data_IF_774814296671
#
_entry.id   IF_774814296671
#
_cell.length_a   1.000
_cell.length_b   1.000
_cell.length_c   1.000
_cell.angle_alpha   90.00
_cell.angle_beta   90.00
_cell.angle_gamma   90.00
#
_symmetry.space_group_name_H-M   'P 1'
#
loop_
_entity.id
_entity.type
_entity.pdbx_description
1 polymer ?
#
# COMPACT_ATOMS: atom_id res chain seq x y z
N UNK A 1 10.98 -19.20 -28.93
CA UNK A 1 11.67 -18.26 -28.14
C UNK A 1 10.71 -17.93 -26.72
N UNK A 2 10.90 -18.77 -26.36
CA UNK A 2 10.36 -17.93 -24.75
C UNK A 2 10.91 -16.52 -24.25
N UNK A 3 10.21 -15.84 -24.55
CA UNK A 3 10.01 -14.31 -23.57
C UNK A 3 9.85 -14.53 -22.58
N UNK A 4 10.90 -14.66 -21.50
CA UNK A 4 11.06 -15.03 -20.21
C UNK A 4 10.42 -13.94 -19.40
N UNK A 5 8.99 -13.62 -19.46
CA UNK A 5 8.73 -11.97 -18.50
C UNK A 5 9.32 -12.68 -17.04
N UNK A 6 9.74 -11.91 -16.20
CA UNK A 6 9.55 -11.70 -14.48
C UNK A 6 7.96 -12.06 -14.24
N UNK A 7 8.12 -13.45 -13.56
CA UNK A 7 6.96 -13.41 -12.10
C UNK A 7 6.76 -12.74 -11.38
N UNK A 8 7.39 -11.94 -11.28
CA UNK A 8 7.49 -10.72 -10.06
C UNK A 8 6.84 -9.53 -10.79
N UNK A 9 5.67 -8.66 -10.03
CA UNK A 9 5.35 -7.59 -9.92
C UNK A 9 5.56 -6.61 -9.03
N UNK A 10 6.38 -5.62 -9.11
CA UNK A 10 5.83 -4.80 -7.86
C UNK A 10 5.73 -3.41 -8.06
N UNK A 11 4.54 -3.12 -7.16
CA UNK A 11 3.58 -2.21 -7.47
C UNK A 11 3.51 -0.92 -6.11
N UNK A 12 3.06 -0.06 -6.11
CA UNK A 12 2.50 0.96 -5.57
C UNK A 12 1.03 1.47 -5.88
N UNK A 13 0.08 1.26 -5.20
CA UNK A 13 -1.21 2.23 -4.73
C UNK A 13 -0.78 3.68 -4.59
N UNK A 14 -1.04 4.57 -5.06
CA UNK A 14 -0.99 6.01 -4.90
C UNK A 14 -2.67 6.44 -5.06
N UNK A 15 -2.92 7.38 -4.54
CA UNK A 15 -4.30 8.37 -4.16
C UNK A 15 -4.16 9.57 -3.12
N UNK A 16 -5.13 10.03 -3.21
CA UNK A 16 -5.92 11.51 -2.09
C UNK A 16 -6.70 10.55 -1.25
N UNK A 17 -6.40 11.48 -0.16
CA UNK A 17 -6.67 10.83 1.19
C UNK A 17 -8.16 10.22 0.80
N UNK A 18 -9.16 9.27 1.44
CA UNK A 18 -10.17 8.99 1.69
C UNK A 18 -10.84 8.33 0.09
N UNK A 19 -9.99 8.31 -0.71
CA UNK A 19 -9.89 7.77 -2.21
C UNK A 19 -10.76 6.70 -2.17
N UNK A 20 -9.89 5.45 -1.17
CA UNK A 20 -10.30 3.84 -0.75
C UNK A 20 -9.01 3.32 -1.41
N UNK A 21 -7.62 3.68 -1.16
CA UNK A 21 -6.60 3.02 -1.18
C UNK A 21 -6.58 1.55 0.10
N UNK A 22 -7.17 1.87 1.21
CA UNK A 22 -7.05 1.05 1.83
C UNK A 22 -7.95 -0.19 1.46
N UNK A 23 -9.39 0.30 1.10
CA UNK A 23 -10.51 -0.82 0.96
C UNK A 23 -9.60 -1.64 -0.77
N UNK A 24 -9.09 -0.67 -1.89
CA UNK A 24 -8.52 -1.28 -2.68
C UNK A 24 -7.24 -2.81 -2.35
N UNK A 25 -6.50 -2.10 -1.46
CA UNK A 25 -5.34 -2.98 -0.91
C UNK A 25 -5.51 -4.48 -0.24
N UNK A 26 -7.02 -4.06 0.48
CA UNK A 26 -7.91 -5.02 1.31
C UNK A 26 -8.27 -6.50 0.16
N UNK A 27 -8.89 -5.68 -0.65
CA UNK A 27 -9.42 -6.25 -1.97
C UNK A 27 -9.04 -7.24 -2.41
N UNK A 28 -7.25 -6.70 -3.13
CA UNK A 28 -6.20 -6.73 -4.08
C UNK A 28 -5.33 -8.15 -2.94
N UNK A 29 -5.48 -8.04 -1.55
CA UNK A 29 -5.03 -9.42 -0.27
C UNK A 29 -6.08 -10.08 -0.40
N UNK A 30 -7.88 -10.08 -0.25
CA UNK A 30 -8.29 -11.27 -0.64
C UNK A 30 -8.62 -12.09 -1.57
N UNK A 31 -8.15 -11.32 -2.76
CA UNK A 31 -7.92 -12.25 -4.26
C UNK A 31 -6.69 -12.91 -4.69
N UNK A 32 -5.66 -12.50 -3.72
CA UNK A 32 -4.63 -13.12 -3.85
C UNK A 32 -4.79 -14.25 -2.76
N UNK A 33 -5.76 -14.85 -1.91
CA UNK A 33 -5.58 -15.36 -0.79
C UNK A 33 -5.32 -14.73 0.76
N UNK A 34 -4.59 -13.86 0.45
CA UNK A 34 -4.07 -13.42 1.61
C UNK A 34 -4.91 -13.35 3.15
N UNK A 35 -5.48 -13.88 3.21
CA UNK A 35 -7.17 -13.62 4.08
C UNK A 35 -6.26 -12.68 5.49
N UNK A 36 -5.15 -13.55 5.91
CA UNK A 36 -4.80 -12.94 7.53
C UNK A 36 -4.94 -11.33 6.57
N UNK A 37 -3.91 -10.97 6.10
CA UNK A 37 -3.61 -9.98 5.70
C UNK A 37 -4.07 -8.64 4.92
N UNK A 38 -5.12 -9.47 4.51
CA UNK A 38 -6.61 -8.47 4.10
C UNK A 38 -7.40 -7.99 5.58
N UNK A 39 -7.48 -8.93 6.61
CA UNK A 39 -8.00 -8.93 7.70
C UNK A 39 -7.39 -7.88 8.83
N UNK A 40 -5.76 -7.54 8.76
CA UNK A 40 -4.89 -6.33 8.94
C UNK A 40 -5.49 -5.22 8.65
N UNK A 41 -4.75 -5.35 7.42
CA UNK A 41 -4.92 -4.01 6.42
C UNK A 41 -6.56 -3.49 6.74
N UNK A 42 -7.72 -4.34 6.72
CA UNK A 42 -8.79 -3.60 7.13
C UNK A 42 -9.34 -3.01 8.58
N UNK A 43 -8.44 -3.75 9.60
CA UNK A 43 -8.43 -3.52 10.92
C UNK A 43 -7.71 -2.06 11.52
N UNK A 44 -6.36 -2.00 10.98
CA UNK A 44 -5.39 -0.80 10.71
C UNK A 44 -6.35 -0.12 9.89
N UNK A 45 -7.28 0.38 8.87
CA UNK A 45 -8.03 1.15 8.45
C UNK A 45 -9.06 2.16 8.94
N UNK A 46 -9.66 0.96 9.65
CA UNK A 46 -10.53 1.57 10.95
C UNK A 46 -10.13 2.11 11.77
N UNK A 47 -8.76 1.72 12.30
CA UNK A 47 -8.27 2.39 13.33
C UNK A 47 -7.63 3.55 12.85
N UNK A 48 -7.58 3.69 11.77
CA UNK A 48 -6.66 5.49 11.12
C UNK A 48 -7.94 6.45 11.44
N UNK A 49 -8.96 5.84 11.12
CA UNK A 49 -10.10 6.74 10.60
C UNK A 49 -10.51 7.19 11.99
N UNK A 50 -10.38 6.75 13.15
CA UNK A 50 -10.74 7.09 15.04
C UNK A 50 -9.38 7.87 15.02
N UNK A 51 -8.52 7.84 14.59
CA UNK A 51 -7.15 8.52 15.38
C UNK A 51 -6.53 9.64 14.37
N UNK A 52 -6.90 10.48 13.53
CA UNK A 52 -6.48 11.12 13.03
C UNK A 52 -5.77 12.24 13.69
N UNK A 53 -6.38 12.64 14.54
CA UNK A 53 -5.15 13.27 15.35
C UNK A 53 -3.98 12.68 15.85
N UNK A 54 -3.64 11.78 15.91
CA UNK A 54 -2.28 10.92 16.18
C UNK A 54 -1.21 11.17 15.00
N UNK A 55 -1.79 11.08 13.88
CA UNK A 55 -1.46 11.18 12.68
C UNK A 55 -0.55 12.76 12.49
N UNK A 56 -1.34 13.74 12.83
CA UNK A 56 -0.55 14.72 12.92
C UNK A 56 0.46 15.22 13.75
N UNK A 57 -0.06 14.42 15.30
CA UNK A 57 1.12 14.36 16.10
C UNK A 57 2.59 13.58 15.47
N UNK A 58 2.55 12.76 14.94
CA UNK A 58 3.45 11.83 14.28
C UNK A 58 4.15 12.66 13.48
N UNK A 59 3.53 13.63 12.46
CA UNK A 59 3.99 15.04 11.36
C UNK A 59 4.95 15.87 11.72
N UNK A 60 4.35 15.81 13.16
CA UNK A 60 4.97 17.41 14.47
C UNK A 60 5.95 17.06 15.27
N UNK A 61 6.33 15.63 15.41
CA UNK A 61 7.30 15.20 16.01
C UNK A 61 8.61 14.16 14.94
N UNK A 62 8.31 14.66 13.43
CA UNK A 62 8.80 13.58 12.42
C UNK A 62 9.38 12.05 12.51
N UNK A 63 8.08 11.53 13.38
CA UNK A 63 7.47 9.94 13.57
C UNK A 63 7.44 9.60 12.00
N UNK A 64 8.13 8.94 11.12
CA UNK A 64 7.30 8.98 9.82
C UNK A 64 6.76 7.48 10.13
N UNK A 65 5.62 7.41 9.77
CA UNK A 65 4.80 6.17 9.60
C UNK A 65 5.24 5.68 8.47
N UNK A 66 5.62 4.35 8.12
CA UNK A 66 6.74 3.69 7.61
C UNK A 66 5.41 3.02 6.43
N UNK A 67 6.01 2.84 5.00
CA UNK A 67 5.26 2.54 4.18
C UNK A 67 5.67 1.03 4.41
N UNK A 68 4.15 0.18 4.56
CA UNK A 68 4.51 -0.93 4.19
C UNK A 68 4.18 -2.22 3.29
N UNK A 69 5.36 -3.12 3.15
CA UNK A 69 5.20 -4.07 1.97
C UNK A 69 4.29 -5.14 2.01
N UNK A 70 3.49 -5.69 1.84
CA UNK A 70 2.47 -6.54 1.15
C UNK A 70 3.40 -7.14 0.44
N UNK A 71 3.36 -8.70 0.48
CA UNK A 71 3.26 -9.97 -0.37
C UNK A 71 2.55 -10.85 -0.81
N UNK A 72 2.05 -11.11 -1.73
CA UNK A 72 1.21 -12.21 -1.97
C UNK A 72 0.94 -13.13 -3.84
N UNK A 73 0.59 -14.20 -4.00
CA UNK A 73 0.52 -14.61 -5.38
C UNK A 73 -0.91 -14.71 -5.63
N UNK A 74 -0.61 -14.27 -7.24
CA UNK A 74 -2.09 -14.73 -7.44
C UNK A 74 -1.92 -14.61 -9.13
N UNK A 75 -2.46 -15.74 -9.74
CA UNK A 75 -2.63 -16.30 -10.80
C UNK A 75 -1.13 -17.03 -11.16
N UNK A 76 -0.55 -17.58 -10.24
CA UNK A 76 0.94 -17.87 -10.40
C UNK A 76 2.32 -16.64 -10.52
N UNK A 77 1.60 -15.22 -10.23
CA UNK A 77 2.85 -14.27 -10.04
C UNK A 77 3.14 -14.27 -8.90
N UNK A 78 4.21 -13.99 -8.35
CA UNK A 78 4.45 -13.00 -7.20
C UNK A 78 4.11 -11.28 -7.33
N UNK A 79 3.48 -10.74 -6.17
CA UNK A 79 3.31 -9.44 -6.16
C UNK A 79 3.51 -8.79 -5.35
N UNK A 80 4.28 -7.93 -5.05
CA UNK A 80 4.65 -7.17 -4.35
C UNK A 80 4.31 -5.98 -4.10
N UNK A 81 3.10 -5.43 -3.42
CA UNK A 81 2.66 -3.66 -3.20
C UNK A 81 2.97 -3.04 -2.19
N UNK A 82 3.81 -2.62 -1.98
CA UNK A 82 4.08 -0.90 -1.69
C UNK A 82 3.05 0.16 -1.05
N UNK A 83 2.84 -0.38 -0.04
CA UNK A 83 1.40 0.76 0.25
C UNK A 83 2.26 2.08 1.34
N UNK A 84 1.66 3.35 0.53
CA UNK A 84 2.26 4.45 1.04
C UNK A 84 1.10 4.74 1.98
N UNK A 85 2.16 5.89 2.87
CA UNK A 85 1.00 6.31 3.98
C UNK A 85 -0.42 7.36 3.14
N UNK A 86 -1.62 7.24 3.36
CA UNK A 86 -2.36 8.27 3.25
C UNK A 86 -2.07 9.57 3.82
N UNK A 87 -1.58 10.70 2.57
CA UNK A 87 -1.46 12.06 3.30
C UNK A 87 -1.57 13.02 2.39
N UNK A 88 -2.13 13.88 3.26
CA UNK A 88 -3.12 14.77 2.03
C UNK A 88 -1.94 15.25 0.90
N UNK A 89 -0.71 15.45 0.89
CA UNK A 89 0.03 15.90 0.31
C UNK A 89 0.83 14.59 -0.33
N UNK A 90 1.18 14.35 -1.07
CA UNK A 90 2.70 13.66 -1.93
C UNK A 90 3.61 14.09 -1.03
N UNK A 91 4.14 13.76 -0.06
CA UNK A 91 5.43 13.48 0.22
C UNK A 91 6.35 12.97 -0.38
N UNK A 92 7.63 13.23 0.54
CA UNK A 92 8.71 12.62 0.03
C UNK A 92 8.97 11.16 0.15
N UNK A 93 8.16 10.83 1.22
CA UNK A 93 8.13 9.21 1.73
C UNK A 93 7.19 8.20 0.48
N UNK A 94 6.39 9.41 -0.02
CA UNK A 94 5.75 8.99 -1.59
C UNK A 94 6.44 8.95 -2.42
N UNK A 95 6.90 9.60 -2.56
CA UNK A 95 8.56 9.87 -3.92
C UNK A 95 9.73 8.93 -3.66
N UNK A 96 9.74 8.35 -2.53
CA UNK A 96 10.96 7.51 -2.00
C UNK A 96 10.54 5.52 -2.21
N UNK A 97 9.25 5.94 -2.51
CA UNK A 97 8.38 4.68 -2.11
C UNK A 97 8.02 3.95 -4.09
N UNK A 98 7.89 5.32 -4.75
CA UNK A 98 7.71 5.39 -6.49
C UNK A 98 9.47 4.78 -6.73
N UNK A 99 10.21 5.01 -6.21
CA UNK A 99 11.77 4.16 -6.55
C UNK A 99 11.98 3.22 -6.38
N UNK A 100 11.26 2.66 -5.85
CA UNK A 100 10.93 1.02 -5.44
C UNK A 100 10.06 0.01 -6.11
N UNK A 101 9.38 0.99 -7.12
CA UNK A 101 8.45 -0.05 -7.17
C UNK A 101 8.27 0.40 -9.38
N UNK A 102 8.29 -1.30 -10.24
CA UNK A 102 7.73 -0.90 -11.34
C UNK A 102 6.92 -0.31 -11.89
N UNK A 103 5.87 0.11 -11.63
CA UNK A 103 4.60 0.54 -11.56
C UNK A 103 3.65 1.01 -10.54
N UNK A 104 2.70 1.26 -10.81
CA UNK A 104 1.83 2.81 -9.76
C UNK A 104 0.01 3.00 -10.32
N UNK A 105 -0.50 2.23 -9.32
CA UNK A 105 -1.70 2.19 -9.53
C UNK A 105 -2.50 3.47 -9.00
N UNK A 106 -2.88 4.56 -9.46
CA UNK A 106 -3.60 5.58 -9.40
C UNK A 106 -5.34 5.09 -8.92
N UNK A 107 -5.53 5.86 -7.67
CA UNK A 107 -7.12 5.85 -7.39
C UNK A 107 -7.58 6.83 -7.13
#
# INVERSE_FOLDING_TARGET
>A
MITGHSTRRTFAIISHPDAGKTTLTEKLLLFGGAIQMAGAVRARGEQRRTRSDWMKIERERGISVSASVMSFEFDGLSMNLLDTPGHEDFSEDTYRTLTAVDSAIMV
#
